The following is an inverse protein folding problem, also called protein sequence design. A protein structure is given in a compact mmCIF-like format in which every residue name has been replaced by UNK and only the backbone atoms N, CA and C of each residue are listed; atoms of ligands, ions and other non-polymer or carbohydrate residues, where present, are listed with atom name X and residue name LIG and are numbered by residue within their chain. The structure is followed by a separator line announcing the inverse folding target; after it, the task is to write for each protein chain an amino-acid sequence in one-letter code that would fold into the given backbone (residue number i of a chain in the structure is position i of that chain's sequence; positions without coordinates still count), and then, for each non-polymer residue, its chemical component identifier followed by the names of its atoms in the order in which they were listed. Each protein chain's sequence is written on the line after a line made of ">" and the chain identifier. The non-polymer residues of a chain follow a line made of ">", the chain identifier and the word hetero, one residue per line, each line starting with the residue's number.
data_IF_397331663758
#
_entry.id   IF_397331663758
#
_cell.length_a   1.000
_cell.length_b   1.000
_cell.length_c   1.000
_cell.angle_alpha   90.00
_cell.angle_beta   90.00
_cell.angle_gamma   90.00
#
_symmetry.space_group_name_H-M   'P 1'
#
loop_
_entity.id
_entity.type
_entity.pdbx_description
1 polymer ?
#
# COMPACT_ATOMS: atom_id res chain seq x y z
N UNK A 1 5.52 11.30 -8.11
CA UNK A 1 5.25 11.24 -6.55
C UNK A 1 3.84 11.60 -7.90
N UNK A 2 2.36 10.77 -7.25
CA UNK A 2 0.98 11.02 -8.21
C UNK A 2 0.04 12.09 -7.23
N UNK A 3 0.97 12.89 -6.20
CA UNK A 3 -0.48 13.74 -4.95
C UNK A 3 -0.60 12.66 -3.86
N UNK A 4 -1.62 13.26 -3.45
CA UNK A 4 -2.77 13.44 -2.54
C UNK A 4 -4.28 12.56 -2.32
N UNK A 5 -4.60 13.48 -3.88
CA UNK A 5 -5.50 13.02 -4.23
C UNK A 5 -6.35 11.46 -4.46
N UNK A 6 -7.24 11.62 -3.94
CA UNK A 6 -8.34 10.23 -4.25
C UNK A 6 -8.81 10.03 -5.50
N UNK A 7 -9.01 10.97 -6.21
CA UNK A 7 -9.41 11.09 -7.68
C UNK A 7 -8.63 10.96 -8.50
N UNK A 8 -6.86 11.00 -8.15
CA UNK A 8 -6.17 10.85 -8.88
C UNK A 8 -5.73 9.32 -8.45
N UNK A 9 -5.76 9.01 -6.97
CA UNK A 9 -5.38 6.98 -6.67
C UNK A 9 -6.45 6.95 -7.48
N UNK A 10 -7.49 6.92 -7.76
CA UNK A 10 -8.59 5.76 -7.77
C UNK A 10 -8.69 5.57 -9.72
N UNK A 11 -7.98 7.16 -10.70
CA UNK A 11 -7.81 7.16 -11.87
C UNK A 11 -6.75 6.22 -12.20
N UNK A 12 -5.58 6.06 -11.36
CA UNK A 12 -4.42 4.79 -11.42
C UNK A 12 -4.35 3.53 -10.65
N UNK A 13 -5.48 3.14 -9.98
CA UNK A 13 -5.45 1.97 -8.87
C UNK A 13 -6.50 1.27 -9.28
N UNK A 14 -7.94 1.99 -9.66
CA UNK A 14 -9.12 1.02 -9.82
C UNK A 14 -8.73 -0.17 -11.22
N UNK A 15 -9.54 -1.00 -10.70
CA UNK A 15 -9.28 -2.43 -11.68
C UNK A 15 -7.95 -2.80 -11.67
N UNK A 16 -6.78 -2.78 -10.85
CA UNK A 16 -5.57 -3.01 -10.29
C UNK A 16 -5.66 -3.63 -8.88
N UNK A 17 -5.45 -5.49 -9.19
CA UNK A 17 -5.64 -6.37 -8.44
C UNK A 17 -4.48 -7.60 -8.93
N UNK A 18 -3.45 -8.10 -7.54
CA UNK A 18 -3.94 -7.83 -6.51
C UNK A 18 -2.83 -6.01 -5.66
N UNK A 19 -3.24 -5.92 -4.64
CA UNK A 19 -2.43 -4.89 -4.34
C UNK A 19 -1.81 -4.55 -3.26
N UNK A 20 -0.90 -4.44 -2.44
CA UNK A 20 -0.35 -4.11 -1.72
C UNK A 20 -0.37 -2.15 -1.43
N UNK A 21 -0.87 -2.32 -0.57
CA UNK A 21 -0.69 -0.42 -0.48
C UNK A 21 -0.01 -0.61 1.30
N UNK A 22 1.34 0.68 1.13
CA UNK A 22 2.08 1.08 2.04
C UNK A 22 1.67 2.37 2.32
N UNK A 23 2.05 2.56 4.10
CA UNK A 23 1.80 3.94 4.61
C UNK A 23 3.06 4.25 5.48
N UNK A 24 3.54 5.02 4.98
CA UNK A 24 4.58 5.68 5.93
C UNK A 24 3.85 6.59 6.97
N UNK A 25 4.35 6.63 8.04
CA UNK A 25 4.14 7.79 8.82
C UNK A 25 5.69 8.04 9.45
N UNK A 26 4.88 9.37 10.12
CA UNK A 26 6.33 10.50 10.53
C UNK A 26 6.46 9.89 11.86
N UNK A 27 6.34 8.95 12.21
CA UNK A 27 6.38 7.87 13.97
C UNK A 27 7.46 6.61 13.34
N UNK A 28 8.04 6.61 12.04
CA UNK A 28 8.90 5.57 12.10
C UNK A 28 8.74 3.89 11.56
N UNK A 29 7.20 4.00 11.81
CA UNK A 29 6.28 2.89 11.74
C UNK A 29 5.71 3.05 10.63
N UNK A 30 5.74 1.61 9.67
CA UNK A 30 5.39 1.14 8.11
C UNK A 30 3.89 0.66 9.17
N UNK A 31 2.57 0.96 8.29
CA UNK A 31 1.87 -0.05 7.92
C UNK A 31 1.11 -0.79 6.31
N UNK A 32 0.43 -1.46 6.50
CA UNK A 32 0.11 -1.51 5.12
C UNK A 32 -1.04 -2.63 4.74
N UNK A 33 -1.60 -2.89 3.89
CA UNK A 33 -2.54 -3.33 3.45
C UNK A 33 -2.34 -4.30 2.40
N UNK A 34 -2.75 -5.75 2.71
CA UNK A 34 -3.06 -6.89 0.93
C UNK A 34 -4.22 -6.75 0.88
N UNK A 35 -4.93 -5.83 -0.55
CA UNK A 35 -5.88 -6.04 -1.25
C UNK A 35 -5.77 -7.19 -2.20
N UNK A 36 -6.31 -8.38 -1.90
CA UNK A 36 -7.16 -9.38 -3.12
C UNK A 36 -8.01 -8.73 -4.53
N UNK A 37 -8.79 -8.72 -3.59
CA UNK A 37 -9.90 -7.76 -4.79
C UNK A 37 -9.09 -6.00 -5.64
N UNK A 38 -9.58 -5.64 -6.16
CA UNK A 38 -9.24 -4.58 -6.84
C UNK A 38 -9.63 -2.84 -6.03
N UNK A 39 -8.97 -2.47 -5.67
CA UNK A 39 -9.65 -0.98 -5.88
C UNK A 39 -10.66 -1.02 -6.75
N UNK A 40 -11.70 0.35 -6.55
CA UNK A 40 -13.12 0.56 -6.95
C UNK A 40 -13.62 1.60 -5.85
N UNK A 41 -13.77 2.74 -6.88
CA UNK A 41 -14.02 4.23 -6.65
C UNK A 41 -16.25 4.38 -6.32
N UNK A 42 -16.39 2.78 -6.14
CA UNK A 42 -18.06 2.60 -5.54
C UNK A 42 -17.94 2.76 -4.28
N UNK A 43 -19.03 3.47 -3.91
CA UNK A 43 -18.88 3.70 -1.94
C UNK A 43 -19.46 2.55 -1.63
N UNK A 44 -19.07 1.46 -1.90
CA UNK A 44 -19.46 0.08 -1.14
C UNK A 44 -18.25 -0.66 -0.40
N UNK A 45 -18.99 -1.49 0.48
CA UNK A 45 -17.64 -2.38 0.67
C UNK A 45 -17.57 -3.38 0.34
N UNK A 46 -16.17 -3.93 0.42
CA UNK A 46 -16.09 -5.40 -0.67
C UNK A 46 -15.43 -6.46 0.51
N UNK A 47 -16.12 -7.29 0.94
CA UNK A 47 -15.63 -9.02 1.80
C UNK A 47 -14.69 -9.42 0.99
N UNK A 48 -13.79 -9.27 1.65
CA UNK A 48 -12.04 -10.18 1.07
C UNK A 48 -11.76 -11.08 1.77
N UNK A 49 -11.93 -12.08 1.80
CA UNK A 49 -11.27 -13.30 2.44
C UNK A 49 -9.79 -12.99 2.80
N UNK A 50 -9.07 -13.18 1.98
CA UNK A 50 -7.64 -12.78 1.74
C UNK A 50 -6.95 -11.32 2.77
N UNK A 51 -7.84 -10.42 2.63
CA UNK A 51 -7.48 -9.16 3.17
C UNK A 51 -6.75 -9.30 4.23
N UNK A 52 -5.84 -8.58 4.18
CA UNK A 52 -5.06 -8.44 5.65
C UNK A 52 -4.44 -7.14 6.11
N UNK A 53 -4.59 -6.35 7.69
CA UNK A 53 -3.71 -5.36 7.89
C UNK A 53 -2.53 -6.13 8.06
N UNK A 54 -1.05 -5.32 7.84
CA UNK A 54 -0.03 -5.73 8.50
C UNK A 54 0.70 -4.06 9.04
N UNK A 55 1.63 -4.42 9.79
CA UNK A 55 2.58 -3.50 10.53
C UNK A 55 3.71 -3.74 10.56
N UNK A 56 4.48 -3.22 10.04
CA UNK A 56 6.14 -3.64 9.89
C UNK A 56 6.65 -2.38 11.16
N UNK A 57 6.97 -2.79 12.53
CA UNK A 57 7.64 -2.64 13.44
C UNK A 57 9.55 -2.51 13.05
N UNK A 58 9.80 -1.33 13.53
CA UNK A 58 11.48 -2.12 13.62
C UNK A 58 12.13 -2.42 15.43
N UNK A 59 12.05 -3.54 14.76
CA UNK A 59 12.59 -4.71 16.40
C UNK A 59 13.79 -3.96 16.74
N UNK A 60 14.67 -3.01 16.36
CA UNK A 60 15.87 -2.57 17.04
C UNK A 60 17.30 -3.26 16.85
N UNK A 61 16.69 -4.74 15.88
CA UNK A 61 17.74 -5.66 15.56
C UNK A 61 17.77 -6.00 13.93
N UNK A 62 17.13 -5.15 13.14
CA UNK A 62 17.09 -5.09 11.74
C UNK A 62 18.72 -4.16 11.73
N UNK A 63 19.08 -4.14 10.70
CA UNK A 63 19.78 -3.26 9.71
C UNK A 63 19.30 -2.60 8.78
N UNK A 64 19.18 -1.31 8.79
CA UNK A 64 18.47 -0.32 7.74
C UNK A 64 19.30 -0.78 6.27
N UNK A 65 18.49 -1.45 5.65
CA UNK A 65 18.67 -2.09 4.31
C UNK A 65 18.30 -0.88 3.52
N UNK A 66 18.72 -0.84 2.30
CA UNK A 66 18.61 0.58 1.44
C UNK A 66 18.78 -0.60 0.41
N UNK A 67 17.53 -0.55 -0.73
CA UNK A 67 17.32 -0.95 -1.12
C UNK A 67 17.69 -0.09 -2.74
N UNK A 68 18.50 -0.43 -3.54
CA UNK A 68 18.42 0.65 -4.61
C UNK A 68 17.00 0.26 -5.53
N UNK A 69 16.37 1.41 -6.10
CA UNK A 69 14.86 1.19 -6.58
C UNK A 69 16.05 0.97 -8.12
N UNK A 70 15.55 -0.05 -8.84
CA UNK A 70 15.89 -0.26 -10.25
C UNK A 70 15.28 0.72 -11.24
N UNK A 71 15.60 1.62 -11.93
CA UNK A 71 15.05 2.63 -12.54
C UNK A 71 14.24 1.53 -13.61
N UNK A 72 12.79 1.66 -13.77
CA UNK A 72 11.67 1.12 -14.28
C UNK A 72 12.14 1.55 -16.41
N UNK A 73 12.93 1.03 -16.84
CA UNK A 73 13.14 0.65 -18.45
C UNK A 73 12.07 1.64 -19.37
#
# INVERSE_FOLDING_TARGET
>A
MDGYSSATFHQKKDNQEPTMTVLYNQHSSMHGEYGSTSWNSRRCYIQDAKNFLCQLKYSGRDKHTTFPIKDAI
#
